data_IF_146566205187
#
_entry.id   IF_146566205187
#
_cell.length_a   1.000
_cell.length_b   1.000
_cell.length_c   1.000
_cell.angle_alpha   90.00
_cell.angle_beta   90.00
_cell.angle_gamma   90.00
#
_symmetry.space_group_name_H-M   'P 1'
#
loop_
_entity.id
_entity.type
_entity.pdbx_description
1 polymer ?
#
# COMPACT_ATOMS: atom_id res chain seq x y z
N UNK A 1 -10.00 -4.23 -14.78
CA UNK A 1 -9.97 -2.72 -14.22
C UNK A 1 -10.61 -1.93 -14.37
N UNK A 2 -11.91 -1.20 -13.56
CA UNK A 2 -12.75 0.23 -13.58
C UNK A 2 -11.90 0.66 -12.77
N UNK A 3 -11.90 2.12 -13.31
CA UNK A 3 -11.64 3.02 -12.25
C UNK A 3 -13.52 3.76 -11.90
N UNK A 4 -13.36 5.04 -10.62
CA UNK A 4 -14.56 4.63 -10.07
C UNK A 4 -15.59 5.49 -11.11
N UNK A 5 -14.47 6.33 -11.90
CA UNK A 5 -15.26 7.34 -13.61
C UNK A 5 -15.53 6.14 -14.39
N UNK A 6 -15.16 4.95 -14.70
CA UNK A 6 -15.93 4.02 -15.74
C UNK A 6 -16.90 3.36 -14.75
N UNK A 7 -16.59 3.03 -14.02
CA UNK A 7 -18.14 2.42 -13.24
C UNK A 7 -18.67 3.52 -12.96
N UNK A 8 -18.63 4.90 -13.46
CA UNK A 8 -20.09 6.01 -13.28
C UNK A 8 -20.08 6.09 -15.01
N UNK A 9 -19.39 6.16 -15.46
CA UNK A 9 -19.52 6.12 -17.16
C UNK A 9 -20.59 5.00 -17.80
N UNK A 10 -20.15 3.66 -17.65
CA UNK A 10 -20.73 2.65 -17.52
C UNK A 10 -22.19 2.54 -17.01
N UNK A 11 -22.21 2.83 -15.73
CA UNK A 11 -23.47 3.35 -15.26
C UNK A 11 -24.26 4.26 -15.70
N UNK A 12 -23.89 5.21 -16.69
CA UNK A 12 -24.43 6.30 -17.00
C UNK A 12 -25.23 5.95 -18.63
N UNK A 13 -24.03 5.23 -19.16
CA UNK A 13 -24.18 4.53 -20.48
C UNK A 13 -25.10 3.52 -20.51
N UNK A 14 -25.50 2.95 -19.51
CA UNK A 14 -26.59 1.77 -19.22
C UNK A 14 -27.66 2.59 -18.97
N UNK A 15 -28.01 3.87 -18.33
CA UNK A 15 -29.21 4.28 -18.15
C UNK A 15 -29.50 4.81 -19.35
N UNK A 16 -28.53 5.74 -20.23
CA UNK A 16 -28.77 6.17 -21.50
C UNK A 16 -29.23 5.68 -22.62
N UNK A 17 -28.40 4.30 -22.66
CA UNK A 17 -28.52 3.35 -24.27
C UNK A 17 -29.71 3.60 -25.10
N UNK A 18 -31.01 3.08 -24.27
CA UNK A 18 -32.35 3.38 -24.94
C UNK A 18 -33.12 5.15 -24.86
N UNK A 19 -32.54 5.67 -24.72
CA UNK A 19 -33.16 6.97 -24.35
C UNK A 19 -33.29 8.19 -25.19
N UNK A 20 -34.63 9.22 -25.58
CA UNK A 20 -34.04 9.89 -26.52
C UNK A 20 -33.29 11.06 -25.62
N UNK A 21 -32.67 12.19 -26.48
CA UNK A 21 -32.00 13.37 -26.03
C UNK A 21 -32.59 13.74 -25.27
N UNK A 22 -33.96 14.36 -25.31
CA UNK A 22 -34.39 14.77 -24.54
C UNK A 22 -34.83 14.63 -22.88
N UNK A 23 -34.95 12.60 -23.13
CA UNK A 23 -34.50 12.13 -21.41
C UNK A 23 -33.51 12.25 -20.79
N UNK A 24 -32.56 12.25 -21.64
CA UNK A 24 -31.18 11.64 -21.13
C UNK A 24 -31.02 12.75 -20.90
N UNK A 25 -31.00 14.64 -21.34
CA UNK A 25 -30.86 15.47 -20.52
C UNK A 25 -31.32 16.13 -19.50
N UNK A 26 -33.25 15.32 -19.60
CA UNK A 26 -33.86 15.26 -18.04
C UNK A 26 -33.69 14.86 -17.29
N UNK A 27 -33.03 13.49 -17.38
CA UNK A 27 -32.54 12.95 -16.55
C UNK A 27 -30.88 13.28 -15.96
N UNK A 28 -29.64 14.04 -16.62
CA UNK A 28 -28.84 14.51 -15.70
C UNK A 28 -28.93 15.85 -14.92
N UNK A 29 -29.91 16.76 -16.19
CA UNK A 29 -30.12 17.52 -15.20
C UNK A 29 -31.12 17.59 -13.72
N UNK A 30 -32.28 16.74 -13.57
CA UNK A 30 -32.76 16.15 -12.76
C UNK A 30 -31.86 15.30 -11.83
N UNK A 31 -30.92 14.62 -11.85
CA UNK A 31 -30.05 13.80 -11.18
C UNK A 31 -29.34 14.47 -10.61
N UNK A 32 -28.45 15.77 -11.38
CA UNK A 32 -27.49 16.60 -10.61
C UNK A 32 -28.23 17.41 -8.98
N UNK A 33 -29.33 18.12 -10.26
CA UNK A 33 -30.15 18.71 -8.99
C UNK A 33 -30.55 18.33 -7.53
N UNK A 34 -30.41 16.36 -7.37
CA UNK A 34 -30.99 16.09 -6.36
C UNK A 34 -30.00 15.19 -5.69
N UNK A 35 -28.71 15.45 -6.13
CA UNK A 35 -27.89 14.86 -5.75
C UNK A 35 -26.72 15.73 -5.33
N UNK A 36 -26.69 16.96 -6.20
CA UNK A 36 -25.68 18.00 -5.56
C UNK A 36 -25.17 17.96 -4.42
N UNK A 37 -26.04 17.75 -3.12
CA UNK A 37 -25.68 17.99 -1.57
C UNK A 37 -25.72 16.58 -0.94
N UNK A 38 -25.63 15.67 -1.84
CA UNK A 38 -25.15 14.63 -0.92
C UNK A 38 -23.57 13.73 -1.98
N UNK A 39 -22.86 15.08 -2.11
CA UNK A 39 -21.49 14.85 -3.22
C UNK A 39 -20.61 13.66 -3.08
N UNK A 40 -20.17 13.15 -1.90
CA UNK A 40 -19.56 12.19 -1.29
C UNK A 40 -19.40 10.66 -2.01
N UNK A 41 -20.86 10.40 -2.00
CA UNK A 41 -20.92 8.78 -2.56
C UNK A 41 -21.22 9.17 -4.36
N UNK A 42 -22.08 10.18 -4.36
CA UNK A 42 -22.33 10.31 -6.08
C UNK A 42 -21.28 11.23 -7.16
N UNK A 43 -20.28 11.67 -6.75
CA UNK A 43 -19.63 12.57 -6.98
C UNK A 43 -19.35 12.35 -9.12
N UNK A 44 -18.72 11.06 -8.90
CA UNK A 44 -18.17 10.88 -9.83
C UNK A 44 -19.75 10.66 -10.95
N UNK A 45 -20.73 10.28 -10.88
CA UNK A 45 -22.06 10.02 -11.30
C UNK A 45 -22.47 11.09 -11.82
N UNK A 46 -21.96 12.16 -10.68
CA UNK A 46 -22.45 14.36 -11.04
C UNK A 46 -21.33 14.31 -12.05
N UNK A 47 -20.01 13.77 -11.67
CA UNK A 47 -19.23 14.50 -12.92
C UNK A 47 -19.36 13.75 -14.50
N UNK A 48 -20.12 12.66 -14.25
CA UNK A 48 -20.55 11.87 -15.72
C UNK A 48 -21.71 12.80 -16.24
N UNK A 49 -22.45 12.89 -15.92
CA UNK A 49 -24.02 13.49 -15.99
C UNK A 49 -23.42 14.97 -16.67
N UNK A 50 -22.38 15.54 -16.00
CA UNK A 50 -21.93 16.92 -16.59
C UNK A 50 -21.15 16.92 -17.55
N UNK A 51 -20.56 15.72 -17.73
CA UNK A 51 -19.41 15.79 -18.72
C UNK A 51 -20.67 15.45 -19.87
N UNK A 52 -21.33 14.43 -19.93
CA UNK A 52 -22.22 14.25 -20.71
C UNK A 52 -22.95 15.69 -21.40
N UNK A 53 -23.65 16.12 -20.41
CA UNK A 53 -24.63 17.88 -20.57
C UNK A 53 -23.50 18.69 -21.43
N UNK A 54 -22.21 19.11 -21.22
CA UNK A 54 -21.32 19.84 -21.89
C UNK A 54 -20.59 18.99 -23.07
N UNK A 55 -20.79 17.70 -23.45
CA UNK A 55 -20.47 17.73 -25.00
C UNK A 55 -22.04 17.73 -25.59
N UNK A 56 -22.89 17.38 -25.19
CA UNK A 56 -23.71 17.27 -26.07
C UNK A 56 -24.88 18.73 -26.60
N UNK A 57 -24.48 19.31 -25.09
CA UNK A 57 -25.29 20.51 -24.96
C UNK A 57 -24.56 21.82 -24.51
N UNK A 58 -23.59 22.39 -24.92
CA UNK A 58 -22.57 22.82 -24.15
C UNK A 58 -23.14 24.62 -23.49
N UNK A 59 -23.60 25.30 -24.39
CA UNK A 59 -24.71 26.56 -24.22
C UNK A 59 -25.89 26.00 -23.12
N UNK A 60 -26.60 24.92 -23.39
CA UNK A 60 -27.67 25.13 -22.25
C UNK A 60 -27.07 24.42 -20.80
N UNK A 61 -26.07 23.68 -20.95
CA UNK A 61 -24.95 23.39 -19.84
C UNK A 61 -24.81 24.50 -19.02
N UNK A 62 -24.66 25.43 -19.90
CA UNK A 62 -23.66 26.56 -18.84
C UNK A 62 -24.96 27.92 -18.18
N UNK A 63 -26.14 27.22 -19.23
CA UNK A 63 -27.52 27.91 -18.73
C UNK A 63 -28.29 27.06 -17.29
N UNK A 64 -28.12 25.70 -17.54
CA UNK A 64 -28.44 25.05 -16.50
C UNK A 64 -27.60 24.98 -14.81
N UNK A 65 -26.33 25.42 -14.99
CA UNK A 65 -25.08 25.44 -14.04
C UNK A 65 -25.32 26.72 -13.56
N UNK A 66 -26.15 27.97 -14.06
CA UNK A 66 -25.89 28.84 -14.00
C UNK A 66 -28.06 29.45 -12.98
N UNK A 67 -28.77 28.39 -13.44
CA UNK A 67 -29.85 27.60 -12.72
C UNK A 67 -29.77 27.59 -11.24
N UNK A 68 -28.98 26.26 -10.75
CA UNK A 68 -28.48 26.19 -9.70
C UNK A 68 -28.21 26.75 -8.30
N UNK A 69 -28.84 26.76 -7.29
CA UNK A 69 -28.74 26.80 -5.84
C UNK A 69 -28.01 27.55 -5.66
N UNK A 70 -26.91 26.69 -6.05
CA UNK A 70 -25.20 26.82 -5.20
C UNK A 70 -24.94 25.67 -6.59
N UNK A 71 -24.43 26.95 -7.65
CA UNK A 71 -23.72 26.61 -8.62
C UNK A 71 -21.97 26.36 -8.20
N UNK A 72 -21.65 26.80 -7.73
CA UNK A 72 -20.11 26.79 -6.75
C UNK A 72 -19.43 25.17 -6.43
N UNK A 73 -20.66 24.66 -5.71
CA UNK A 73 -20.44 23.32 -5.76
C UNK A 73 -20.76 22.35 -6.73
N UNK A 74 -21.19 22.61 -8.09
CA UNK A 74 -20.93 21.80 -9.10
C UNK A 74 -19.86 21.78 -9.54
N UNK A 75 -19.43 23.46 -9.85
CA UNK A 75 -17.31 23.53 -10.24
C UNK A 75 -16.46 23.35 -9.66
N UNK A 76 -16.53 22.97 -8.03
CA UNK A 76 -15.93 22.20 -7.05
C UNK A 76 -15.95 20.70 -7.23
N UNK A 77 -16.65 20.31 -7.35
CA UNK A 77 -17.17 18.69 -7.71
C UNK A 77 -16.45 17.98 -9.22
N UNK A 78 -16.82 19.52 -9.70
CA UNK A 78 -16.63 18.71 -11.51
C UNK A 78 -14.36 19.44 -11.69
N UNK A 79 -14.55 20.09 -11.14
CA UNK A 79 -13.15 20.55 -11.11
C UNK A 79 -12.34 19.16 -10.30
N UNK A 80 -12.70 18.83 -8.87
CA UNK A 80 -11.94 18.36 -8.10
C UNK A 80 -11.96 16.31 -9.24
N UNK A 81 -13.02 16.41 -9.41
CA UNK A 81 -13.06 15.01 -10.36
C UNK A 81 -12.37 15.29 -11.78
N UNK A 82 -11.74 16.44 -12.46
CA UNK A 82 -11.44 16.50 -13.71
C UNK A 82 -9.83 16.18 -12.86
N UNK A 83 -9.19 16.91 -12.10
CA UNK A 83 -7.84 16.95 -11.52
C UNK A 83 -7.76 15.17 -11.13
N UNK A 84 -8.78 14.72 -10.58
CA UNK A 84 -8.27 13.16 -9.72
C UNK A 84 -8.33 12.58 -10.93
N UNK A 85 -9.26 12.53 -12.68
CA UNK A 85 -8.86 12.00 -13.63
C UNK A 85 -7.64 12.19 -14.40
N UNK A 86 -7.21 13.34 -14.19
CA UNK A 86 -5.65 13.57 -14.96
C UNK A 86 -4.50 13.25 -13.79
N UNK A 87 -4.86 12.92 -12.65
CA UNK A 87 -4.30 12.21 -11.93
C UNK A 87 -3.39 10.77 -12.09
N UNK A 88 -4.94 10.29 -12.44
CA UNK A 88 -5.01 9.16 -12.69
C UNK A 88 -4.27 8.36 -14.13
N UNK A 89 -5.00 9.59 -15.19
CA UNK A 89 -4.06 9.10 -16.33
C UNK A 89 -2.52 9.57 -16.62
N UNK A 90 -1.88 10.15 -15.41
CA UNK A 90 -1.02 10.88 -15.99
C UNK A 90 0.01 9.67 -14.88
N UNK A 91 -0.42 8.91 -14.04
CA UNK A 91 0.19 7.98 -13.04
C UNK A 91 0.22 6.71 -13.68
N UNK A 92 -0.86 6.31 -14.67
CA UNK A 92 -1.21 5.11 -15.31
C UNK A 92 -0.16 5.16 -16.99
N UNK A 93 0.02 6.48 -17.51
CA UNK A 93 0.97 6.72 -18.42
C UNK A 93 2.38 6.98 -17.83
N UNK A 94 2.87 7.07 -16.77
CA UNK A 94 4.28 7.06 -16.22
C UNK A 94 4.41 5.60 -16.17
N UNK A 95 3.43 4.64 -15.34
CA UNK A 95 3.90 3.10 -15.39
C UNK A 95 3.86 2.43 -16.21
N UNK A 96 3.48 2.83 -17.81
CA UNK A 96 3.19 2.49 -18.86
C UNK A 96 4.55 2.98 -20.06
N UNK A 97 5.15 3.76 -19.44
CA UNK A 97 6.37 4.21 -20.26
C UNK A 97 6.86 3.72 -19.76
N UNK A 98 7.65 3.40 -18.24
CA UNK A 98 8.84 2.73 -17.77
C UNK A 98 8.50 1.37 -17.47
N UNK A 99 7.69 0.49 -17.69
CA UNK A 99 6.68 -0.65 -17.74
C UNK A 99 5.80 -0.69 -18.39
N UNK A 100 6.19 -1.21 -20.08
CA UNK A 100 5.29 -1.21 -21.17
C UNK A 100 4.61 -2.48 -21.05
N UNK A 101 5.27 -3.32 -20.69
CA UNK A 101 4.28 -5.26 -20.15
C UNK A 101 4.16 -4.95 -19.22
N UNK A 102 3.54 -3.97 -18.45
CA UNK A 102 2.65 -4.24 -17.32
C UNK A 102 1.23 -4.19 -17.47
N UNK A 103 0.90 -5.65 -16.70
CA UNK A 103 -0.54 -5.88 -17.24
C UNK A 103 -1.25 -5.42 -15.63
N UNK A 104 -0.56 -4.89 -14.66
CA UNK A 104 -1.30 -4.71 -13.59
C UNK A 104 -1.19 -6.01 -12.38
N UNK A 105 -0.66 -7.26 -12.75
CA UNK A 105 -1.09 -8.01 -12.21
C UNK A 105 0.09 -8.14 -11.20
N UNK A 106 -0.39 -8.57 -10.01
CA UNK A 106 0.74 -8.53 -8.81
C UNK A 106 0.59 -9.93 -8.19
N UNK A 107 1.84 -11.09 -8.86
CA UNK A 107 1.53 -12.80 -8.54
C UNK A 107 2.98 -12.83 -7.84
N UNK A 108 2.48 -13.62 -7.11
CA UNK A 108 3.61 -14.41 -6.13
C UNK A 108 2.76 -15.98 -6.44
N UNK A 109 3.82 -17.31 -6.21
CA UNK A 109 3.48 -18.62 -6.41
C UNK A 109 1.73 -18.64 -6.52
N UNK A 110 1.86 -18.22 -7.70
CA UNK A 110 0.24 -18.37 -8.26
C UNK A 110 -0.49 -17.48 -8.06
N UNK A 111 -0.43 -16.50 -6.78
CA UNK A 111 -1.48 -16.04 -5.97
C UNK A 111 -1.49 -14.55 -6.27
N UNK A 112 -2.78 -13.86 -6.98
CA UNK A 112 -2.90 -12.69 -7.25
C UNK A 112 -2.89 -11.84 -6.29
N UNK A 113 -2.48 -10.64 -5.83
CA UNK A 113 -2.74 -10.01 -4.97
C UNK A 113 -2.87 -8.27 -5.14
N UNK A 114 -3.36 -8.04 -6.83
CA UNK A 114 -3.87 -7.12 -7.77
C UNK A 114 -5.03 -6.77 -6.83
N UNK A 115 -5.27 -5.51 -6.51
CA UNK A 115 -6.92 -5.10 -6.12
C UNK A 115 -7.68 -5.09 -6.83
N UNK A 116 -9.25 -5.54 -6.81
CA UNK A 116 -10.06 -5.07 -7.45
C UNK A 116 -9.97 -3.78 -8.34
N UNK A 117 -9.91 -2.83 -7.84
CA UNK A 117 -9.58 -1.40 -8.09
C UNK A 117 -8.44 -0.97 -7.66
N UNK A 118 -7.55 -0.33 -8.51
CA UNK A 118 -6.53 0.72 -7.95
C UNK A 118 -6.57 1.91 -7.56
N UNK A 119 -6.45 2.37 -6.24
CA UNK A 119 -6.79 3.69 -6.04
C UNK A 119 -5.23 4.77 -6.67
N UNK A 120 -6.03 5.91 -6.70
CA UNK A 120 -5.11 6.57 -6.98
C UNK A 120 -3.89 6.60 -6.52
N UNK A 121 -4.07 6.87 -5.23
CA UNK A 121 -2.99 6.83 -4.27
C UNK A 121 -1.75 5.45 -4.28
N UNK A 122 -2.40 4.26 -4.84
CA UNK A 122 -2.03 3.51 -5.16
C UNK A 122 -0.69 3.84 -6.43
N UNK A 123 -1.60 3.72 -7.48
CA UNK A 123 -1.25 4.23 -9.05
C UNK A 123 -0.21 5.14 -8.99
N UNK A 124 -0.23 6.46 -7.88
CA UNK A 124 0.80 7.41 -8.14
C UNK A 124 2.32 6.64 -7.38
N UNK A 125 2.15 6.50 -6.65
CA UNK A 125 3.43 5.48 -5.92
C UNK A 125 3.55 3.92 -6.82
N UNK A 126 2.96 3.36 -7.76
CA UNK A 126 3.45 2.58 -8.78
C UNK A 126 3.93 3.43 -9.61
N UNK A 127 3.49 4.58 -10.13
CA UNK A 127 4.38 5.30 -11.09
C UNK A 127 5.90 5.78 -10.33
N UNK A 128 6.21 6.07 -9.30
CA UNK A 128 7.26 6.37 -8.65
C UNK A 128 7.97 5.25 -8.71
N UNK A 129 7.70 3.94 -8.05
CA UNK A 129 8.31 2.83 -8.56
C UNK A 129 8.53 1.90 -9.87
N UNK A 130 8.12 2.39 -10.59
CA UNK A 130 8.26 2.69 -12.31
C UNK A 130 9.54 2.93 -12.81
N UNK A 131 9.17 4.37 -12.40
CA UNK A 131 10.25 5.30 -12.63
C UNK A 131 11.47 5.43 -12.17
N UNK A 132 11.63 4.72 -11.16
CA UNK A 132 12.49 4.56 -10.06
C UNK A 132 13.59 3.66 -10.59
N UNK A 133 13.23 2.18 -10.95
CA UNK A 133 13.44 1.05 -11.44
C UNK A 133 13.03 0.59 -12.75
N UNK A 134 13.14 1.07 -14.07
CA UNK A 134 12.64 1.08 -15.49
C UNK A 134 13.16 -0.22 -15.76
N UNK A 135 12.02 -0.81 -16.30
CA UNK A 135 12.79 -2.55 -17.02
C UNK A 135 12.52 -3.31 -15.67
N UNK A 136 12.46 -3.45 -14.66
CA UNK A 136 12.07 -4.35 -13.52
C UNK A 136 10.63 -4.57 -13.28
N UNK A 137 9.62 -4.47 -14.17
CA UNK A 137 8.10 -4.79 -13.66
C UNK A 137 7.92 -6.13 -12.97
N UNK A 138 8.25 -7.52 -13.62
CA UNK A 138 8.28 -8.53 -13.00
C UNK A 138 8.94 -8.96 -11.85
N UNK A 139 10.62 -8.73 -11.46
CA UNK A 139 10.83 -8.67 -9.84
C UNK A 139 9.78 -7.82 -9.24
N UNK A 140 9.88 -6.61 -9.57
CA UNK A 140 9.16 -5.63 -8.41
C UNK A 140 7.10 -6.10 -8.25
N UNK A 141 6.83 -6.71 -9.59
CA UNK A 141 5.39 -7.29 -9.14
C UNK A 141 5.61 -8.47 -8.10
N UNK A 142 6.63 -9.49 -8.04
CA UNK A 142 6.94 -10.71 -7.09
C UNK A 142 7.47 -9.92 -6.03
N UNK A 143 7.96 -9.08 -5.85
CA UNK A 143 8.93 -8.24 -4.61
C UNK A 143 7.27 -7.38 -4.15
N UNK A 144 6.50 -7.03 -4.38
CA UNK A 144 5.07 -6.42 -4.09
C UNK A 144 4.13 -7.72 -3.44
N UNK A 145 4.06 -8.53 -4.04
CA UNK A 145 3.24 -9.65 -3.95
C UNK A 145 3.79 -10.17 -2.65
N UNK A 146 5.41 -10.11 -2.29
CA UNK A 146 5.85 -10.65 -1.44
C UNK A 146 5.45 -10.44 0.08
N UNK A 147 5.76 -8.55 0.01
CA UNK A 147 5.19 -7.34 0.72
C UNK A 147 4.17 -7.48 1.45
N UNK A 148 3.12 -8.21 0.25
CA UNK A 148 1.36 -8.26 1.25
C UNK A 148 1.41 -9.43 1.88
N UNK A 149 2.10 -10.89 1.69
CA UNK A 149 2.17 -11.93 2.19
C UNK A 149 3.22 -11.74 3.37
N UNK A 150 4.02 -11.15 3.68
CA UNK A 150 4.70 -10.47 5.04
C UNK A 150 3.74 -9.51 5.81
N UNK A 151 3.03 -8.75 5.12
CA UNK A 151 2.09 -8.20 5.97
C UNK A 151 1.08 -8.85 6.71
N UNK A 152 0.21 -9.80 6.01
CA UNK A 152 -0.07 -10.46 6.67
C UNK A 152 -0.26 -11.49 7.36
N UNK A 153 1.48 -11.92 7.39
CA UNK A 153 2.01 -12.97 8.72
C UNK A 153 2.04 -12.11 9.58
N UNK A 154 2.66 -11.34 9.47
CA UNK A 154 3.63 -10.15 10.49
C UNK A 154 2.53 -9.13 11.31
N UNK A 155 1.33 -8.41 10.50
CA UNK A 155 0.67 -7.58 10.78
C UNK A 155 -1.06 -8.57 11.16
N UNK A 156 -1.88 -8.16 12.20
CA UNK A 156 -3.06 -9.07 11.93
C UNK A 156 -3.95 -8.19 10.94
N UNK A 157 -3.13 -7.77 9.84
CA UNK A 157 -4.35 -7.33 8.17
C UNK A 157 -4.60 -8.53 7.96
N UNK A 158 -6.62 -8.66 7.73
CA UNK A 158 -6.60 -9.19 6.82
C UNK A 158 -6.78 -8.93 5.71
N UNK A 159 -6.42 -7.98 5.18
CA UNK A 159 -6.24 -7.12 3.96
C UNK A 159 -5.07 -8.22 2.80
N UNK A 160 -5.48 -8.95 1.92
CA UNK A 160 -5.35 -10.05 0.65
C UNK A 160 -4.45 -9.02 -0.03
N UNK A 161 -5.20 -7.91 -0.64
CA UNK A 161 -4.28 -6.90 -1.67
C UNK A 161 -3.46 -6.13 -1.92
N UNK A 162 -2.47 -5.86 -2.70
CA UNK A 162 -1.42 -4.88 -2.49
C UNK A 162 -2.15 -3.19 -2.02
N UNK A 163 -1.34 -2.37 -0.97
CA UNK A 163 -1.66 -0.89 -0.85
C UNK A 163 -0.92 -0.62 -1.22
N UNK A 164 -0.79 0.97 -1.04
CA UNK A 164 -0.03 1.98 -0.68
C UNK A 164 1.23 1.65 -0.14
N UNK A 165 0.87 1.32 1.18
CA UNK A 165 1.87 0.96 2.03
C UNK A 165 3.18 -0.03 1.74
N UNK A 166 2.53 -0.95 1.48
CA UNK A 166 3.18 -1.95 0.84
C UNK A 166 4.84 -1.56 -0.60
N UNK A 167 4.33 -0.60 -1.46
CA UNK A 167 4.59 0.06 -2.33
C UNK A 167 5.77 1.13 -1.85
N UNK A 168 5.46 1.93 -0.19
CA UNK A 168 6.17 2.87 -0.01
C UNK A 168 7.48 1.90 0.74
N UNK A 169 6.59 0.59 1.58
CA UNK A 169 8.03 -0.11 1.63
C UNK A 169 8.86 -0.64 0.93
N UNK A 170 8.93 -0.94 -0.20
CA UNK A 170 9.67 -1.54 -1.46
C UNK A 170 10.07 -0.28 -1.81
N UNK A 171 9.61 0.82 -1.56
CA UNK A 171 10.68 1.86 -2.21
C UNK A 171 11.67 2.35 -1.12
N UNK A 172 10.98 2.12 -0.21
CA UNK A 172 12.03 2.62 0.94
C UNK A 172 13.24 1.83 1.11
N UNK A 173 12.71 0.14 0.96
CA UNK A 173 14.19 -0.65 0.71
C UNK A 173 14.79 -0.76 -0.47
N UNK A 174 14.50 -0.15 -1.21
CA UNK A 174 15.68 0.25 -2.48
C UNK A 174 16.64 1.02 -2.41
N UNK A 175 15.79 2.30 -2.18
CA UNK A 175 16.44 3.73 -1.82
C UNK A 175 17.31 3.39 -0.57
N UNK A 176 17.54 2.39 0.52
CA UNK A 176 18.42 1.80 1.39
C UNK A 176 19.47 1.33 1.01
N UNK A 177 19.15 0.14 -0.25
CA UNK A 177 20.02 -0.12 -0.48
C UNK A 177 21.14 0.34 -1.85
N UNK A 178 20.46 1.26 -2.60
CA UNK A 178 20.94 1.97 -3.10
C UNK A 178 22.70 2.73 -2.42
N UNK A 179 21.84 3.20 -1.06
CA UNK A 179 22.90 4.33 -0.42
C UNK A 179 24.55 3.73 -0.18
N UNK A 180 25.46 4.25 -0.74
CA UNK A 180 26.83 3.66 -0.62
C UNK A 180 27.07 3.50 1.07
N UNK A 181 27.65 2.33 1.17
CA UNK A 181 28.19 2.35 2.74
C UNK A 181 28.95 3.59 3.15
N UNK A 182 29.28 4.45 4.55
CA UNK A 182 29.48 5.50 4.75
C UNK A 182 30.87 4.57 4.72
N UNK A 183 31.55 5.86 3.78
CA UNK A 183 33.41 5.53 4.03
C UNK A 183 33.68 5.88 5.49
N UNK A 184 34.28 4.31 5.99
CA UNK A 184 35.04 4.52 7.38
C UNK A 184 36.00 5.97 7.48
N UNK A 185 35.25 6.84 8.28
CA UNK A 185 36.21 8.20 8.51
C UNK A 185 37.55 7.32 8.96
N UNK A 186 38.52 8.43 8.31
CA UNK A 186 40.06 7.51 8.63
C UNK A 186 39.97 7.78 10.26
N UNK A 187 40.22 6.98 10.81
CA UNK A 187 41.03 7.05 12.21
C UNK A 187 41.89 7.50 12.09
N UNK A 188 41.69 8.69 12.98
CA UNK A 188 42.81 9.84 13.55
C UNK A 188 43.31 9.13 14.19
N UNK A 189 45.08 9.09 14.15
CA UNK A 189 46.23 8.15 14.74
C UNK A 189 46.14 8.98 16.03
N UNK A 190 45.85 8.03 17.67
CA UNK A 190 45.60 8.53 18.62
C UNK A 190 46.82 9.41 18.96
N UNK A 191 47.00 10.01 19.86
CA UNK A 191 48.38 10.72 19.85
C UNK A 191 49.08 10.09 21.03
N UNK A 192 50.31 9.74 21.03
CA UNK A 192 50.97 9.21 20.95
C UNK A 192 51.30 8.85 22.60
N UNK A 193 51.90 7.88 23.97
CA UNK A 193 52.27 8.30 24.82
C UNK A 193 53.20 8.92 25.27
N UNK A 194 52.89 10.37 26.26
CA UNK A 194 53.58 11.30 26.83
C UNK A 194 53.84 10.82 28.10
N UNK A 195 55.00 9.79 27.90
CA UNK A 195 56.12 9.85 29.98
C UNK A 195 56.13 10.40 30.23
N UNK A 196 55.69 10.50 31.68
CA UNK A 196 55.52 11.66 32.52
C UNK A 196 57.24 11.80 32.91
N UNK A 197 57.93 13.06 33.07
CA UNK A 197 58.96 13.11 34.53
C UNK A 197 58.67 13.81 35.38
N UNK A 198 58.83 13.77 36.80
CA UNK A 198 58.52 14.35 38.15
C UNK A 198 58.83 16.03 38.52
N UNK A 199 58.00 16.35 39.48
CA UNK A 199 58.03 17.71 40.01
C UNK A 199 59.44 17.39 40.88
N UNK A 200 59.91 18.89 41.20
CA UNK A 200 59.15 19.67 42.68
C UNK A 200 58.82 21.32 42.47
N UNK A 201 58.22 20.90 43.33
CA UNK A 201 57.47 22.36 44.38
C UNK A 201 58.02 23.45 44.21
N UNK A 202 57.25 24.80 44.46
CA UNK A 202 57.35 25.58 45.08
C UNK A 202 56.27 26.72 44.60
N UNK A 203 55.08 26.40 45.55
CA UNK A 203 54.35 27.63 45.88
C UNK A 203 54.69 28.85 46.08
N UNK A 204 53.86 29.45 47.08
CA UNK A 204 52.33 30.52 46.24
C UNK A 204 52.72 31.97 45.89
N UNK A 205 51.70 32.52 45.08
CA UNK A 205 51.05 33.84 45.85
C UNK A 205 49.85 34.15 44.85
N UNK A 206 48.73 34.33 45.64
CA UNK A 206 47.46 34.92 45.09
C UNK A 206 46.77 34.62 44.06
N UNK A 207 45.64 34.15 44.08
CA UNK A 207 44.13 34.58 44.73
C UNK A 207 43.43 35.89 43.62
N UNK A 208 42.28 36.08 43.10
CA UNK A 208 41.09 35.35 43.68
C UNK A 208 40.72 35.65 42.05
N UNK A 209 39.78 34.85 41.42
CA UNK A 209 38.29 34.05 41.45
C UNK A 209 37.42 35.31 41.01
N UNK A 210 36.51 35.67 39.78
CA UNK A 210 35.25 35.36 39.92
C UNK A 210 34.54 34.95 38.81
N UNK A 211 33.45 34.35 38.63
CA UNK A 211 32.37 34.43 37.63
C UNK A 211 31.94 35.31 36.60
N UNK A 212 31.04 34.54 35.26
CA UNK A 212 29.93 33.67 35.32
C UNK A 212 29.69 34.36 33.90
N UNK A 213 29.17 33.08 33.18
CA UNK A 213 27.85 33.09 32.70
C UNK A 213 27.47 33.71 31.23
N UNK A 214 27.54 32.49 30.08
CA UNK A 214 26.74 32.57 29.37
C UNK A 214 26.34 33.06 27.73
N UNK A 215 26.40 32.17 26.99
CA UNK A 215 25.58 32.00 25.85
C UNK A 215 24.83 33.31 25.23
N UNK A 216 25.45 33.50 23.98
CA UNK A 216 23.99 33.58 22.96
C UNK A 216 24.05 34.98 22.30
N UNK A 217 24.62 34.15 20.90
CA UNK A 217 23.13 35.02 19.55
C UNK A 217 22.77 36.25 20.10
N UNK A 218 23.81 36.50 18.66
CA UNK A 218 23.10 37.75 17.69
C UNK A 218 21.93 37.94 17.09
N UNK A 219 21.21 39.33 17.92
CA UNK A 219 19.52 39.30 17.17
C UNK A 219 19.91 40.77 16.69
N UNK A 220 19.88 41.12 15.45
CA UNK A 220 18.76 41.68 14.47
C UNK A 220 18.49 43.05 14.32
N UNK A 221 18.70 43.39 13.28
CA UNK A 221 17.94 44.78 12.66
C UNK A 221 17.13 44.05 10.97
N UNK A 222 16.04 44.15 11.49
CA UNK A 222 15.02 45.46 10.70
C UNK A 222 14.70 46.00 9.06
N UNK A 223 13.89 45.86 8.78
CA UNK A 223 12.55 45.92 9.23
C UNK A 223 11.56 45.94 8.00
N UNK A 224 10.46 45.34 7.89
CA UNK A 224 8.97 45.63 7.40
C UNK A 224 8.26 45.43 5.68
N UNK A 225 7.45 45.00 5.57
CA UNK A 225 6.41 44.77 6.17
C UNK A 225 5.50 44.45 4.98
N UNK A 226 4.59 43.61 4.77
CA UNK A 226 3.21 43.68 4.97
C UNK A 226 2.49 42.58 4.87
N UNK A 227 1.02 42.31 5.76
CA UNK A 227 0.27 42.26 6.58
C UNK A 227 -0.86 42.21 6.20
N UNK A 228 -1.83 41.39 5.69
CA UNK A 228 -2.98 40.49 6.17
C UNK A 228 -3.13 39.42 6.68
N UNK A 229 -3.95 39.02 8.09
CA UNK A 229 -4.18 38.33 9.01
C UNK A 229 -5.58 37.22 8.51
N UNK A 230 -5.51 36.10 9.60
CA UNK A 230 -6.93 35.34 9.67
C UNK A 230 -6.84 34.26 8.75
N UNK A 231 -7.24 33.38 9.42
CA UNK A 231 -6.91 32.12 10.42
C UNK A 231 -6.91 30.90 10.65
N UNK A 232 -6.39 30.52 11.86
CA UNK A 232 -5.97 29.18 12.15
C UNK A 232 -7.24 28.37 12.06
N UNK A 233 -7.53 27.00 11.86
CA UNK A 233 -8.09 25.66 12.60
C UNK A 233 -7.33 24.43 11.85
N UNK A 234 -7.04 23.98 12.63
CA UNK A 234 -6.47 22.65 12.33
C UNK A 234 -7.90 21.62 12.65
N UNK A 235 -8.73 20.69 11.86
CA UNK A 235 -9.15 19.83 12.67
C UNK A 235 -8.46 18.35 12.83
N UNK A 236 -8.41 17.47 14.09
CA UNK A 236 -8.56 16.93 14.99
C UNK A 236 -8.49 15.74 14.05
N UNK A 237 -7.73 14.64 13.79
CA UNK A 237 -7.85 13.06 13.79
C UNK A 237 -9.23 12.38 15.13
N UNK A 238 -9.99 11.77 14.22
CA UNK A 238 -10.80 10.20 14.92
C UNK A 238 -11.74 10.50 15.71
N UNK A 239 -13.02 9.84 16.21
CA UNK A 239 -13.24 8.55 15.47
C UNK A 239 -14.12 8.46 14.98
N UNK A 240 -14.81 7.10 14.20
CA UNK A 240 -16.44 6.91 14.16
C UNK A 240 -16.07 5.22 14.18
N UNK A 241 -16.35 4.67 14.96
CA UNK A 241 -16.96 3.48 15.80
C UNK A 241 -18.42 3.83 16.33
N UNK A 242 -19.40 3.19 15.76
CA UNK A 242 -21.09 3.62 15.89
C UNK A 242 -21.85 3.05 15.55
N UNK A 243 -22.34 1.36 16.22
CA UNK A 243 -23.53 0.51 16.36
C UNK A 243 -24.67 1.88 17.04
N UNK A 244 -26.11 1.59 15.88
CA UNK A 244 -27.26 1.36 16.73
C UNK A 244 -28.27 1.57 15.69
N UNK A 245 -29.34 0.35 15.74
CA UNK A 245 -30.13 -0.23 15.78
C UNK A 245 -31.57 0.98 16.42
N UNK A 246 -32.27 0.63 16.06
CA UNK A 246 -33.43 0.99 16.16
C UNK A 246 -34.29 1.19 15.02
N UNK A 247 -35.87 0.92 14.30
CA UNK A 247 -36.55 0.31 14.88
C UNK A 247 -38.55 1.01 14.32
N UNK A 248 -38.94 0.15 13.77
CA UNK A 248 -40.28 0.57 13.94
C UNK A 248 -41.09 -0.56 13.10
N UNK A 249 -41.96 -1.87 13.62
CA UNK A 249 -43.17 -1.98 13.98
C UNK A 249 -44.23 -2.18 13.13
N UNK A 250 -44.81 -3.28 12.63
CA UNK A 250 -46.57 -3.37 12.59
C UNK A 250 -46.76 -5.51 13.06
N UNK A 251 -47.50 -5.20 13.81
CA UNK A 251 -47.58 -6.75 14.09
C UNK A 251 -49.33 -6.17 14.20
N UNK A 252 -50.47 -6.78 13.92
CA UNK A 252 -50.81 -8.04 15.05
C UNK A 252 -51.14 -9.22 14.57
N UNK A 253 -51.58 -10.49 15.99
CA UNK A 253 -51.77 -11.81 15.26
C UNK A 253 -53.54 -11.72 15.66
N UNK A 254 -54.14 -13.38 15.48
CA UNK A 254 -53.39 -14.79 15.94
C UNK A 254 -54.17 -15.89 14.88
N UNK A 255 -53.29 -17.02 15.49
CA UNK A 255 -54.28 -18.19 16.26
C UNK A 255 -53.77 -19.73 16.05
N UNK A 256 -53.43 -19.98 17.56
CA UNK A 256 -53.59 -21.19 17.95
C UNK A 256 -52.64 -22.95 17.11
N UNK A 257 -51.98 -23.26 18.58
CA UNK A 257 -52.19 -24.97 18.51
C UNK A 257 -51.08 -25.27 17.91
N UNK A 258 -50.68 -26.60 18.44
CA UNK A 258 -49.93 -27.01 19.95
C UNK A 258 -48.66 -28.20 19.78
N UNK A 259 -47.48 -27.85 20.71
CA UNK A 259 -46.73 -28.67 21.06
C UNK A 259 -46.53 -30.46 20.16
N UNK A 260 -45.33 -30.27 20.21
CA UNK A 260 -44.62 -31.62 20.32
C UNK A 260 -43.07 -31.92 20.40
N UNK A 261 -43.22 -32.76 21.27
CA UNK A 261 -41.98 -33.19 22.01
C UNK A 261 -40.78 -33.95 21.31
N UNK A 262 -39.37 -33.24 21.28
CA UNK A 262 -38.47 -33.82 20.92
C UNK A 262 -37.17 -33.56 22.03
N UNK A 263 -35.99 -34.13 21.95
CA UNK A 263 -35.16 -34.49 23.23
C UNK A 263 -34.08 -34.18 22.24
N UNK A 264 -33.25 -32.64 21.98
CA UNK A 264 -31.92 -32.18 21.53
C UNK A 264 -31.12 -33.24 21.76
N UNK A 265 -30.28 -33.76 21.26
CA UNK A 265 -29.22 -34.73 21.61
C UNK A 265 -27.76 -33.37 21.07
N UNK A 266 -27.06 -32.94 21.92
CA UNK A 266 -26.01 -32.13 22.07
C UNK A 266 -25.01 -32.96 21.50
N UNK A 267 -24.33 -32.65 19.88
CA UNK A 267 -23.48 -32.91 19.91
C UNK A 267 -22.04 -31.75 20.42
N UNK A 268 -21.61 -32.49 20.94
CA UNK A 268 -19.90 -31.55 20.82
C UNK A 268 -19.69 -30.67 19.61
N UNK A 269 -18.94 -29.34 20.35
CA UNK A 269 -18.61 -28.70 18.92
C UNK A 269 -17.16 -29.61 18.32
N UNK A 270 -17.03 -29.21 17.02
CA UNK A 270 -15.60 -30.14 16.69
C UNK A 270 -14.22 -29.45 17.03
N UNK A 271 -13.59 -30.20 17.31
CA UNK A 271 -12.07 -30.50 17.83
C UNK A 271 -10.70 -29.37 17.30
N UNK A 272 -10.51 -28.24 17.39
CA UNK A 272 -9.47 -27.89 16.13
C UNK A 272 -8.40 -28.44 15.38
N UNK A 273 -8.09 -28.59 14.40
CA UNK A 273 -7.06 -29.40 13.79
C UNK A 273 -5.90 -29.12 14.67
N UNK A 274 -4.75 -30.20 14.87
CA UNK A 274 -3.66 -29.73 15.48
C UNK A 274 -2.20 -28.96 14.66
N UNK A 275 -2.50 -27.74 15.67
CA UNK A 275 -1.11 -27.16 15.41
C UNK A 275 0.15 -27.96 14.94
N UNK A 276 0.49 -28.23 13.91
CA UNK A 276 1.91 -28.46 13.47
C UNK A 276 2.78 -27.06 14.21
N UNK A 277 3.74 -28.12 15.28
CA UNK A 277 4.50 -26.73 15.53
C UNK A 277 5.98 -27.12 14.69
N UNK A 278 5.95 -25.80 13.88
CA UNK A 278 7.17 -25.80 12.88
C UNK A 278 8.90 -25.63 13.57
N UNK A 279 9.34 -26.96 13.30
CA UNK A 279 10.42 -26.87 13.83
C UNK A 279 11.35 -25.78 13.24
N UNK A 280 11.35 -24.65 14.51
CA UNK A 280 12.29 -24.17 13.88
C UNK A 280 13.89 -24.23 13.58
N UNK A 281 14.44 -24.82 13.02
CA UNK A 281 15.71 -25.46 12.77
C UNK A 281 16.91 -24.81 11.90
N UNK A 282 17.04 -23.08 12.49
CA UNK A 282 17.82 -22.10 11.11
C UNK A 282 19.13 -22.58 12.06
N UNK A 283 19.74 -23.54 12.57
CA UNK A 283 21.25 -23.61 13.39
C UNK A 283 22.04 -24.54 12.49
N UNK A 284 21.69 -25.79 11.80
CA UNK A 284 23.02 -26.37 11.32
C UNK A 284 23.20 -26.20 9.97
N UNK A 285 23.71 -24.58 9.44
CA UNK A 285 24.21 -24.55 7.90
C UNK A 285 25.96 -23.90 8.77
N UNK A 286 26.91 -24.75 8.00
CA UNK A 286 28.20 -24.44 8.73
C UNK A 286 28.50 -22.92 8.46
N UNK A 287 29.09 -22.18 9.17
CA UNK A 287 29.10 -20.33 9.40
C UNK A 287 30.09 -20.09 8.19
N UNK A 288 30.70 -20.86 6.88
CA UNK A 288 31.89 -20.19 5.94
C UNK A 288 30.81 -21.12 4.92
N UNK A 289 29.89 -21.40 4.20
CA UNK A 289 29.20 -21.61 2.87
C UNK A 289 28.98 -20.40 2.48
N UNK A 290 29.22 -20.11 0.94
CA UNK A 290 28.90 -19.50 0.16
C UNK A 290 27.34 -19.15 0.24
N UNK A 291 26.90 -18.10 0.19
CA UNK A 291 25.82 -17.57 -0.47
C UNK A 291 24.88 -18.84 -1.49
N UNK A 292 25.62 -19.46 -2.28
CA UNK A 292 25.00 -19.96 -3.11
C UNK A 292 25.24 -21.43 -2.63
N UNK A 293 26.06 -21.59 -1.93
CA UNK A 293 25.91 -23.14 -1.05
C UNK A 293 24.49 -23.01 0.47
N UNK A 294 24.30 -22.05 0.53
CA UNK A 294 23.09 -21.92 1.79
C UNK A 294 21.93 -21.71 0.98
N UNK A 295 21.68 -21.13 -0.68
CA UNK A 295 20.59 -21.40 -1.19
C UNK A 295 20.37 -22.42 -1.25
N UNK A 296 20.97 -23.29 -2.27
CA UNK A 296 21.04 -25.06 -2.22
C UNK A 296 20.38 -25.33 -1.36
N UNK A 297 21.15 -25.59 -0.03
CA UNK A 297 20.41 -26.31 1.18
C UNK A 297 19.36 -25.73 1.52
N UNK A 298 18.99 -24.97 1.53
CA UNK A 298 17.60 -24.36 2.10
C UNK A 298 16.14 -24.47 0.92
N UNK A 299 16.81 -24.46 -0.33
CA UNK A 299 16.14 -25.37 -1.68
C UNK A 299 15.87 -27.19 -1.43
N UNK A 300 17.02 -27.36 -0.90
CA UNK A 300 16.85 -28.78 -0.83
C UNK A 300 16.16 -29.71 0.15
N UNK A 301 15.77 -28.41 1.69
CA UNK A 301 15.13 -28.97 2.72
C UNK A 301 14.01 -28.44 2.69
N UNK A 302 13.08 -27.40 1.35
CA UNK A 302 12.47 -27.13 1.44
C UNK A 302 11.93 -28.64 0.32
N UNK A 303 12.73 -29.27 -0.23
CA UNK A 303 12.30 -30.39 -1.51
C UNK A 303 11.78 -31.79 -0.56
N UNK A 304 12.73 -32.00 0.84
CA UNK A 304 12.37 -32.87 1.48
C UNK A 304 11.48 -32.63 2.12
N UNK A 305 10.84 -31.23 2.37
CA UNK A 305 9.89 -31.47 3.34
C UNK A 305 8.37 -31.54 2.52
N UNK A 306 8.81 -31.06 1.46
CA UNK A 306 7.44 -31.38 0.20
C UNK A 306 7.21 -32.74 0.04
N UNK A 307 8.25 -33.28 -0.19
CA UNK A 307 8.21 -34.58 -0.39
C UNK A 307 7.66 -35.99 0.73
N UNK A 308 8.16 -35.30 2.40
CA UNK A 308 7.36 -36.09 3.55
C UNK A 308 6.16 -35.36 3.50
N UNK A 309 5.85 -34.48 3.01
CA UNK A 309 4.33 -33.83 2.84
C UNK A 309 3.24 -34.53 1.82
N UNK A 310 3.85 -34.98 0.57
CA UNK A 310 3.32 -35.67 -0.37
C UNK A 310 3.21 -37.63 -0.14
N UNK A 311 4.24 -38.03 0.63
CA UNK A 311 4.15 -39.12 1.13
C UNK A 311 2.87 -39.28 2.30
N UNK A 312 2.20 -38.31 2.91
CA UNK A 312 1.21 -38.60 3.89
C UNK A 312 0.17 -38.35 2.82
N UNK A 313 -0.05 -37.59 2.06
CA UNK A 313 -1.23 -37.95 1.04
C UNK A 313 -1.43 -38.66 -0.11
N UNK A 314 -1.90 -39.39 -0.27
CA UNK A 314 -2.57 -40.95 -0.88
C UNK A 314 -3.35 -40.44 -2.51
N UNK A 315 -3.06 -39.22 -2.83
CA UNK A 315 -3.79 -39.10 -4.46
C UNK A 315 -3.56 -37.80 -4.43
N UNK A 316 -2.67 -37.82 -5.94
CA UNK A 316 -2.24 -36.40 -7.00
C UNK A 316 -0.71 -35.07 -5.98
N UNK A 317 -0.82 -36.01 -5.33
CA UNK A 317 0.77 -35.67 -4.43
C UNK A 317 2.11 -35.87 -5.32
N UNK A 318 2.27 -36.84 -5.55
CA UNK A 318 3.67 -36.98 -6.87
C UNK A 318 3.43 -36.30 -8.08
N UNK A 319 2.03 -36.00 -8.83
CA UNK A 319 2.37 -34.91 -9.91
C UNK A 319 2.35 -34.03 -9.58
N UNK A 320 1.93 -33.22 -8.58
CA UNK A 320 2.78 -31.92 -7.75
C UNK A 320 4.15 -31.57 -7.71
N UNK A 321 4.69 -32.55 -6.85
CA UNK A 321 6.14 -32.68 -6.90
C UNK A 321 6.75 -33.31 -7.62
N UNK A 322 6.35 -33.86 -9.00
CA UNK A 322 6.97 -33.62 -10.32
C UNK A 322 7.15 -32.30 -10.59
N UNK A 323 6.28 -31.38 -10.82
CA UNK A 323 6.20 -30.18 -11.29
C UNK A 323 7.06 -29.11 -10.43
N UNK A 324 7.00 -29.31 -9.55
CA UNK A 324 8.25 -28.64 -8.54
C UNK A 324 9.51 -29.17 -8.67
N UNK A 325 9.63 -30.28 -8.66
CA UNK A 325 11.13 -31.32 -9.06
C UNK A 325 11.79 -30.01 -10.73
N UNK A 326 10.90 -30.34 -11.41
CA UNK A 326 11.11 -29.61 -12.73
C UNK A 326 11.31 -28.33 -12.72
N UNK A 327 10.42 -27.82 -11.67
CA UNK A 327 10.89 -25.95 -11.70
C UNK A 327 11.83 -26.09 -11.34
N UNK A 328 12.13 -26.32 -9.74
CA UNK A 328 12.98 -26.32 -9.03
C UNK A 328 14.64 -26.42 -9.89
N UNK A 329 14.41 -26.94 -10.96
CA UNK A 329 15.77 -27.82 -11.06
C UNK A 329 16.27 -27.18 -12.30
N UNK A 330 15.30 -26.73 -13.35
CA UNK A 330 15.17 -25.64 -14.06
C UNK A 330 15.61 -23.74 -13.57
N UNK A 331 15.40 -23.56 -12.41
CA UNK A 331 15.18 -22.07 -12.26
C UNK A 331 16.13 -22.13 -11.36
N UNK A 332 16.46 -23.03 -10.52
CA UNK A 332 17.50 -22.71 -9.29
C UNK A 332 18.81 -22.55 -9.79
N UNK A 333 19.16 -23.30 -10.95
CA UNK A 333 20.57 -22.99 -11.93
C UNK A 333 20.79 -21.53 -12.36
N UNK A 334 19.45 -21.32 -13.06
CA UNK A 334 19.59 -20.12 -13.40
C UNK A 334 19.67 -19.21 -12.60
N UNK A 335 18.67 -19.15 -11.55
CA UNK A 335 19.09 -17.68 -10.39
C UNK A 335 20.69 -17.88 -10.10
N UNK A 336 20.95 -18.81 -9.68
CA UNK A 336 22.39 -19.28 -9.02
C UNK A 336 23.41 -18.77 -10.20
N UNK A 337 23.14 -19.09 -11.24
CA UNK A 337 24.23 -18.29 -12.85
C UNK A 337 24.61 -17.00 -12.55
N UNK A 338 22.82 -16.33 -12.39
CA UNK A 338 22.87 -14.47 -12.08
C UNK A 338 23.44 -14.33 -10.51
N UNK A 339 23.90 -15.12 -9.92
CA UNK A 339 24.56 -14.16 -8.62
C UNK A 339 26.21 -13.64 -8.78
N UNK A 340 26.60 -12.53 -8.62
CA UNK A 340 27.76 -12.09 -8.44
C UNK A 340 28.91 -12.93 -7.96
N UNK A 341 29.72 -13.38 -8.67
CA UNK A 341 31.12 -13.71 -8.23
C UNK A 341 31.54 -13.96 -7.18
N UNK A 342 31.67 -12.64 -6.28
CA UNK A 342 31.96 -13.02 -4.29
C UNK A 342 30.87 -13.69 -4.16
N UNK A 343 29.54 -13.85 -4.50
CA UNK A 343 28.82 -14.42 -3.60
C UNK A 343 28.85 -15.97 -3.64
N UNK A 344 29.15 -16.39 -5.08
CA UNK A 344 29.41 -18.18 -5.30
C UNK A 344 30.68 -18.57 -4.70
N UNK A 345 31.59 -18.02 -3.78
CA UNK A 345 32.36 -18.32 -3.17
C UNK A 345 32.64 -18.09 -1.91
N UNK A 346 32.92 -19.58 -1.04
CA UNK A 346 33.08 -19.37 0.17
C UNK A 346 34.21 -18.21 0.71
N UNK A 347 33.63 -17.49 1.82
CA UNK A 347 34.38 -16.15 2.54
C UNK A 347 35.37 -16.58 3.74
#
# INVERSE_FOLDING_TARGET
MASDWKNASEWLDGLMADRSLDMRWNFCTTFIKNNLEAQSSNAWKIFCCWEYMERAHGLEAVGFRSRLAIPERLDDCVAGKRETRAKEQRARASIAEHWPTWDFRIVANQTDRAPANFSLGLLEKLAVLARENAGQEVMLSFALAMKVTERIRFSRSMITVVKPGDVDVLLAEIRRARRPAPVPAPVSPAPGARSSPPVPLALPSGSDSIEQGRAGGLVLEDASSDSVVLGSRLPSLSPWLGLSAGGDSVTPCPDERPADDGPSAHLPPPTPPPRRKRKRLAHDLPPRASLEARIRALVDEEMRAARESAALDDSGADAALEVLEDWTSVQQENWLAGLPAPWRQPR
#
